data_IF_994264663510
#
_entry.id   IF_994264663510
#
_cell.length_a   1.000
_cell.length_b   1.000
_cell.length_c   1.000
_cell.angle_alpha   90.00
_cell.angle_beta   90.00
_cell.angle_gamma   90.00
#
_symmetry.space_group_name_H-M   'P 1'
#
loop_
_entity.id
_entity.type
_entity.pdbx_description
1 polymer ?
#
# COMPACT_ATOMS: atom_id res chain seq x y z
N UNK A 1 -29.35 -12.38 -4.18
CA UNK A 1 -27.88 -12.30 -4.88
C UNK A 1 -26.52 -12.83 -3.69
N UNK A 2 -26.67 -12.13 -2.78
CA UNK A 2 -25.51 -12.46 -1.78
C UNK A 2 -24.93 -13.90 -1.45
N UNK A 3 -26.37 -14.87 -1.08
CA UNK A 3 -26.28 -15.86 -0.86
C UNK A 3 -25.67 -16.92 -1.89
N UNK A 4 -25.75 -16.72 -3.22
CA UNK A 4 -25.47 -17.95 -4.39
C UNK A 4 -23.81 -17.45 -4.68
N UNK A 5 -23.20 -16.13 -4.20
CA UNK A 5 -21.89 -16.28 -4.36
C UNK A 5 -20.80 -17.01 -3.25
N UNK A 6 -21.36 -16.92 -1.75
CA UNK A 6 -21.28 -17.58 -1.00
C UNK A 6 -21.17 -18.93 -0.73
N UNK A 7 -22.08 -19.64 -1.57
CA UNK A 7 -22.58 -21.08 -1.55
C UNK A 7 -21.72 -21.89 -2.81
N UNK A 8 -21.26 -20.81 -3.47
CA UNK A 8 -20.42 -21.54 -4.59
C UNK A 8 -18.79 -21.17 -4.62
N UNK A 9 -18.31 -20.63 -3.69
CA UNK A 9 -17.37 -21.07 -2.37
C UNK A 9 -17.30 -22.12 -1.61
N UNK A 10 -18.16 -22.15 -0.90
CA UNK A 10 -18.72 -23.46 0.06
C UNK A 10 -18.94 -24.91 -0.51
N UNK A 11 -19.22 -24.76 -1.70
CA UNK A 11 -19.43 -26.25 -2.71
C UNK A 11 -18.57 -26.72 -3.27
N UNK A 12 -17.34 -25.32 -3.45
CA UNK A 12 -15.91 -26.00 -3.92
C UNK A 12 -14.99 -26.92 -2.69
N UNK A 13 -15.57 -26.88 -1.69
CA UNK A 13 -14.70 -27.71 -0.04
C UNK A 13 -15.61 -29.11 0.18
N UNK A 14 -16.71 -29.41 -0.67
CA UNK A 14 -17.96 -30.54 0.09
C UNK A 14 -18.25 -31.12 -1.30
N UNK A 15 -17.41 -31.35 -2.26
CA UNK A 15 -18.26 -31.94 -3.40
C UNK A 15 -17.02 -34.04 -2.94
N UNK A 16 -17.98 -34.46 -2.33
CA UNK A 16 -17.55 -36.35 -2.63
C UNK A 16 -18.98 -36.44 -2.90
N UNK A 17 -19.13 -37.04 -4.70
CA UNK A 17 -19.69 -38.12 -4.88
C UNK A 17 -21.49 -37.42 -5.16
N UNK A 18 -21.65 -36.87 -6.24
CA UNK A 18 -23.22 -36.90 -7.30
C UNK A 18 -22.73 -35.94 -8.49
N UNK A 19 -23.41 -36.61 -9.17
CA UNK A 19 -23.21 -36.59 -10.78
C UNK A 19 -22.82 -34.71 -10.63
N UNK A 20 -21.31 -34.42 -11.08
CA UNK A 20 -21.21 -33.09 -11.32
C UNK A 20 -21.65 -32.36 -12.56
N UNK A 21 -22.45 -31.96 -12.61
CA UNK A 21 -22.81 -31.17 -13.93
C UNK A 21 -21.83 -29.90 -13.90
N UNK A 22 -20.82 -29.99 -14.75
CA UNK A 22 -20.15 -28.68 -15.02
C UNK A 22 -20.51 -27.70 -15.33
N UNK A 23 -20.83 -26.36 -14.42
CA UNK A 23 -21.37 -25.40 -14.57
C UNK A 23 -19.91 -25.06 -14.96
N UNK A 24 -20.24 -24.53 -16.49
CA UNK A 24 -19.04 -24.03 -17.33
C UNK A 24 -19.61 -22.37 -17.31
N UNK A 25 -18.77 -21.82 -16.40
CA UNK A 25 -18.83 -20.58 -16.39
C UNK A 25 -18.69 -19.39 -17.91
N UNK A 26 -19.60 -18.87 -18.54
CA UNK A 26 -18.86 -18.42 -19.99
C UNK A 26 -18.42 -17.27 -19.40
N UNK A 27 -17.05 -17.13 -19.47
CA UNK A 27 -16.12 -15.80 -19.54
C UNK A 27 -16.33 -15.15 -20.97
N UNK A 28 -16.90 -13.49 -21.02
CA UNK A 28 -17.27 -13.15 -22.36
C UNK A 28 -15.73 -12.87 -22.70
N UNK A 29 -15.73 -13.08 -24.56
CA UNK A 29 -14.64 -12.77 -25.13
C UNK A 29 -13.79 -11.64 -25.06
N UNK A 30 -14.27 -10.70 -24.31
CA UNK A 30 -13.30 -9.17 -24.03
C UNK A 30 -12.34 -9.51 -23.12
N UNK A 31 -12.75 -10.75 -22.48
CA UNK A 31 -12.15 -11.17 -20.83
C UNK A 31 -11.49 -12.21 -21.16
N UNK A 32 -10.27 -12.11 -20.78
CA UNK A 32 -9.31 -13.24 -20.67
C UNK A 32 -8.49 -13.56 -19.71
N UNK A 33 -7.59 -14.52 -19.52
CA UNK A 33 -6.86 -15.07 -18.55
C UNK A 33 -6.93 -14.35 -17.23
N UNK A 34 -8.73 -14.85 -16.81
CA UNK A 34 -9.11 -14.50 -15.48
C UNK A 34 -8.42 -15.70 -14.47
N UNK A 35 -7.45 -15.16 -13.77
CA UNK A 35 -7.20 -16.01 -12.30
C UNK A 35 -7.56 -15.48 -11.36
N UNK A 36 -7.69 -16.65 -10.52
CA UNK A 36 -8.53 -16.65 -9.14
C UNK A 36 -7.09 -17.39 -8.21
N UNK A 37 -6.62 -16.06 -6.92
CA UNK A 37 -5.54 -16.39 -6.03
C UNK A 37 -5.28 -16.12 -4.49
N UNK A 38 -4.93 -16.39 -3.79
CA UNK A 38 -4.91 -16.20 -2.54
C UNK A 38 -4.10 -16.49 -1.80
N UNK A 39 -3.59 -16.02 -0.40
CA UNK A 39 -2.83 -16.86 0.31
C UNK A 39 -3.38 -16.16 2.07
N UNK A 40 -2.60 -17.27 2.70
CA UNK A 40 -3.17 -16.51 4.17
C UNK A 40 -1.70 -16.54 4.94
N UNK A 41 -0.97 -15.66 6.09
CA UNK A 41 -0.21 -15.91 6.59
C UNK A 41 -0.81 -15.67 7.86
N UNK A 42 0.01 -17.40 8.80
CA UNK A 42 -0.48 -17.21 10.12
C UNK A 42 0.92 -17.24 11.20
N UNK A 43 0.78 -16.35 12.22
CA UNK A 43 2.40 -16.50 13.04
C UNK A 43 2.18 -16.35 14.25
N UNK A 44 3.59 -16.67 14.95
CA UNK A 44 3.71 -16.76 16.57
C UNK A 44 4.60 -15.39 16.24
N UNK A 45 4.12 -14.63 17.57
CA UNK A 45 4.85 -13.23 17.88
C UNK A 45 5.12 -13.25 19.33
N UNK A 46 6.59 -13.29 19.69
CA UNK A 46 6.39 -12.86 21.30
C UNK A 46 7.87 -11.49 21.26
N UNK A 47 7.01 -10.98 22.17
CA UNK A 47 7.94 -9.66 22.66
C UNK A 47 8.01 -9.73 24.13
N UNK A 48 9.42 -9.67 24.40
CA UNK A 48 9.58 -9.37 25.89
C UNK A 48 10.46 -8.11 26.60
N UNK A 49 9.44 -6.75 25.63
CA UNK A 49 10.10 -5.56 25.62
C UNK A 49 9.47 -5.24 26.78
N UNK A 50 9.91 -4.52 27.85
CA UNK A 50 9.54 -4.27 29.34
C UNK A 50 8.29 -3.32 29.40
N UNK A 51 7.08 -3.82 30.01
CA UNK A 51 6.16 -2.66 29.46
C UNK A 51 5.13 -2.87 28.45
N UNK A 52 5.47 -3.78 27.44
CA UNK A 52 4.86 -4.10 26.39
C UNK A 52 5.16 -5.66 25.79
N UNK A 53 5.25 -6.25 27.06
CA UNK A 53 5.28 -7.91 26.84
C UNK A 53 3.72 -8.38 25.71
N UNK A 54 4.34 -9.29 25.11
CA UNK A 54 2.97 -10.01 24.16
C UNK A 54 3.52 -11.33 23.53
N UNK A 55 2.28 -12.13 23.82
CA UNK A 55 3.08 -13.64 23.50
C UNK A 55 1.56 -13.95 22.69
N UNK A 56 1.37 -14.06 21.42
CA UNK A 56 0.47 -14.20 21.21
C UNK A 56 0.41 -14.75 18.94
N UNK A 57 -0.60 -16.12 19.38
CA UNK A 57 -0.71 -16.95 17.72
C UNK A 57 -1.41 -15.52 17.04
N UNK A 58 -1.16 -15.20 15.74
CA UNK A 58 -2.23 -14.36 15.37
C UNK A 58 -2.18 -14.67 13.65
N UNK A 59 -3.08 -13.87 12.71
CA UNK A 59 -3.38 -14.33 11.28
C UNK A 59 -2.88 -12.67 11.04
N UNK A 60 -1.94 -12.65 10.56
CA UNK A 60 -0.94 -11.84 10.08
C UNK A 60 -1.63 -10.99 8.50
N UNK A 61 -1.93 -11.78 7.94
CA UNK A 61 -2.83 -11.40 6.04
C UNK A 61 -3.49 -12.84 6.04
N UNK A 62 -4.70 -12.50 5.40
CA UNK A 62 -5.65 -13.10 4.39
C UNK A 62 -6.12 -12.49 3.74
N UNK A 63 -5.82 -12.83 2.15
CA UNK A 63 -5.99 -12.16 1.16
C UNK A 63 -6.59 -13.33 -0.50
N UNK A 64 -7.46 -12.38 -1.10
CA UNK A 64 -7.76 -12.83 -2.31
C UNK A 64 -7.79 -12.18 -3.60
N UNK A 65 -7.19 -12.62 -4.58
CA UNK A 65 -7.10 -11.62 -5.82
C UNK A 65 -7.65 -12.07 -6.84
N UNK A 66 -8.19 -11.32 -7.63
CA UNK A 66 -9.03 -11.84 -8.99
C UNK A 66 -8.63 -10.47 -10.08
N UNK A 67 -7.46 -11.57 -10.73
CA UNK A 67 -6.91 -10.79 -12.11
C UNK A 67 -7.54 -10.85 -13.62
N UNK A 68 -6.89 -10.23 -14.22
CA UNK A 68 -7.12 -10.66 -15.88
C UNK A 68 -7.21 -9.56 -17.06
N UNK A 69 -7.09 -9.63 -18.11
CA UNK A 69 -6.77 -8.91 -19.22
C UNK A 69 -8.53 -8.02 -20.05
N UNK A 70 -8.37 -7.18 -19.85
CA UNK A 70 -9.56 -7.35 -21.29
C UNK A 70 -8.99 -6.49 -22.28
N UNK A 71 -9.66 -6.76 -23.42
CA UNK A 71 -9.13 -6.29 -24.82
C UNK A 71 -7.79 -6.89 -25.45
N UNK A 72 -7.49 -7.77 -24.80
CA UNK A 72 -5.88 -8.06 -24.75
C UNK A 72 -4.87 -6.67 -23.53
N UNK A 73 -4.62 -5.80 -24.33
CA UNK A 73 -3.75 -4.43 -23.24
C UNK A 73 -4.11 -4.19 -22.26
N UNK A 74 -5.30 -4.58 -21.49
CA UNK A 74 -5.45 -4.03 -20.22
C UNK A 74 -5.28 -5.13 -18.89
N UNK A 75 -4.43 -5.13 -18.30
CA UNK A 75 -4.52 -5.34 -17.24
C UNK A 75 -4.99 -4.59 -16.02
N UNK A 76 -5.93 -5.95 -15.69
CA UNK A 76 -6.68 -4.89 -14.49
C UNK A 76 -6.39 -6.30 -12.93
N UNK A 77 -6.74 -5.80 -11.72
CA UNK A 77 -6.83 -6.62 -10.61
C UNK A 77 -7.21 -5.97 -9.68
N UNK A 78 -8.31 -6.76 -8.65
CA UNK A 78 -8.96 -6.41 -7.28
C UNK A 78 -7.97 -7.39 -6.48
N UNK A 79 -7.75 -7.25 -5.52
CA UNK A 79 -7.36 -7.80 -4.34
C UNK A 79 -8.24 -7.03 -2.51
N UNK A 80 -8.87 -8.26 -2.17
CA UNK A 80 -9.48 -7.77 -0.91
C UNK A 80 -8.64 -9.06 0.39
N UNK A 81 -8.51 -7.97 1.51
CA UNK A 81 -8.14 -8.72 2.70
C UNK A 81 -9.23 -8.83 3.47
N UNK A 82 -9.17 -9.93 4.25
CA UNK A 82 -10.62 -10.45 4.88
C UNK A 82 -9.97 -10.37 6.78
N UNK A 83 -8.69 -10.44 7.11
CA UNK A 83 -8.69 -10.31 8.08
C UNK A 83 -8.31 -8.55 8.90
N UNK A 84 -8.97 -7.84 9.59
CA UNK A 84 -9.27 -6.84 9.92
C UNK A 84 -7.33 -5.86 10.57
N UNK A 85 -6.71 -5.03 10.56
CA UNK A 85 -6.04 -4.96 11.02
C UNK A 85 -6.01 -4.58 12.50
N UNK A 86 -6.79 -4.94 13.33
CA UNK A 86 -7.06 -4.26 14.52
C UNK A 86 -7.24 -5.47 15.59
N UNK A 87 -6.47 -5.19 16.44
CA UNK A 87 -5.96 -5.22 17.80
C UNK A 87 -7.48 -5.98 18.15
N UNK A 88 -8.50 -5.92 17.96
CA UNK A 88 -10.28 -6.07 18.37
C UNK A 88 -10.75 -7.31 17.71
N UNK A 89 -11.63 -8.16 18.28
CA UNK A 89 -12.72 -8.96 17.81
C UNK A 89 -13.42 -9.04 16.66
N UNK A 90 -12.80 -8.16 15.39
CA UNK A 90 -13.64 -7.75 14.43
C UNK A 90 -12.49 -7.73 13.13
N UNK A 91 -12.91 -9.02 12.12
CA UNK A 91 -12.50 -9.12 10.83
C UNK A 91 -13.08 -8.01 9.74
N UNK A 92 -13.10 -7.17 9.13
CA UNK A 92 -13.87 -6.41 7.99
C UNK A 92 -12.62 -6.50 7.04
N UNK A 93 -14.00 -7.09 5.71
CA UNK A 93 -13.12 -7.05 4.56
C UNK A 93 -12.88 -5.91 3.81
N UNK A 94 -12.28 -5.50 3.64
CA UNK A 94 -11.16 -4.08 2.65
C UNK A 94 -10.73 -4.37 1.25
N UNK A 95 -10.90 -3.68 0.48
CA UNK A 95 -9.95 -3.31 -0.74
C UNK A 95 -9.16 -3.16 -0.24
N UNK A 96 -7.94 -3.71 -1.00
CA UNK A 96 -6.21 -3.28 -0.69
C UNK A 96 -5.91 -3.13 -2.03
N UNK A 97 -5.88 -3.91 -3.51
CA UNK A 97 -6.09 -3.30 -4.18
C UNK A 97 -7.10 -3.19 -5.18
N UNK A 98 -7.16 -2.54 -6.36
CA UNK A 98 -8.39 -2.03 -7.39
C UNK A 98 -7.55 -1.13 -8.64
N UNK A 99 -7.44 -1.98 -9.72
CA UNK A 99 -6.63 -1.09 -10.81
C UNK A 99 -6.70 -1.32 -12.31
N UNK A 100 -6.73 -0.39 -12.99
CA UNK A 100 -6.01 -1.17 -14.28
C UNK A 100 -5.24 -0.52 -15.10
N UNK A 101 -4.09 -1.73 -15.89
CA UNK A 101 -3.35 -0.98 -16.27
C UNK A 101 -3.26 -1.13 -18.28
N UNK A 102 -2.97 -0.69 -18.78
CA UNK A 102 -2.69 -0.49 -19.76
C UNK A 102 -1.13 -0.87 -20.11
N UNK A 103 -1.01 -1.78 -20.96
CA UNK A 103 0.16 -2.77 -21.19
C UNK A 103 0.81 -2.76 -22.25
N UNK A 104 0.07 -2.19 -23.48
CA UNK A 104 0.30 -2.05 -24.99
C UNK A 104 1.77 -2.01 -25.60
N UNK A 105 2.59 -1.11 -25.21
CA UNK A 105 3.81 -1.16 -25.21
C UNK A 105 4.83 -0.99 -23.63
N UNK A 106 5.94 -1.84 -24.06
CA UNK A 106 6.76 -1.96 -23.09
C UNK A 106 7.67 -0.92 -22.48
N UNK A 107 8.00 0.06 -23.20
CA UNK A 107 8.46 1.62 -22.89
C UNK A 107 7.39 2.12 -22.38
N UNK A 108 6.37 1.80 -22.43
CA UNK A 108 5.21 3.14 -22.04
C UNK A 108 3.75 2.30 -21.10
N UNK A 109 3.43 2.85 -20.57
CA UNK A 109 2.35 1.31 -19.66
C UNK A 109 1.58 2.54 -18.50
N UNK A 110 0.04 3.15 -18.22
CA UNK A 110 -0.22 3.69 -18.03
C UNK A 110 -1.22 2.93 -16.67
N UNK A 111 -1.02 2.99 -15.47
CA UNK A 111 -1.92 2.37 -14.22
C UNK A 111 -2.87 3.43 -13.91
N UNK A 112 -4.29 3.17 -13.82
CA UNK A 112 -5.48 3.86 -12.30
C UNK A 112 -5.72 2.94 -11.72
N UNK A 113 -6.03 3.42 -10.68
CA UNK A 113 -6.77 2.92 -9.27
C UNK A 113 -6.08 3.44 -7.86
N UNK A 114 -6.67 2.23 -7.09
CA UNK A 114 -5.37 1.78 -5.78
C UNK A 114 -4.70 1.26 -5.71
N UNK A 115 -3.54 1.07 -5.90
CA UNK A 115 -2.14 0.16 -5.36
C UNK A 115 -0.94 0.66 -4.84
N UNK A 116 -0.44 -0.14 -4.54
CA UNK A 116 1.13 0.21 -4.28
C UNK A 116 1.66 1.26 -4.77
N UNK A 117 2.69 2.16 -3.54
CA UNK A 117 3.21 3.56 -4.20
C UNK A 117 4.09 2.92 -4.37
N UNK A 118 4.75 3.66 -5.84
CA UNK A 118 5.99 3.61 -6.71
C UNK A 118 7.70 3.92 -5.62
N UNK A 119 7.60 3.40 -4.51
CA UNK A 119 8.60 4.13 -3.55
C UNK A 119 9.15 2.89 -3.09
N UNK A 120 10.69 2.92 -3.16
CA UNK A 120 11.60 2.05 -2.94
C UNK A 120 11.04 0.14 -3.98
N UNK A 121 12.02 -0.48 -3.47
CA UNK A 121 11.90 -1.95 -4.55
C UNK A 121 10.90 -2.58 -3.09
N UNK A 122 11.12 -2.45 -2.04
CA UNK A 122 10.20 -3.89 -1.09
C UNK A 122 9.05 -3.21 -1.11
N UNK A 123 8.70 -2.04 -1.14
CA UNK A 123 7.03 -0.90 -1.01
C UNK A 123 5.94 -2.21 -2.25
N UNK A 124 6.77 -2.10 -2.65
CA UNK A 124 5.47 -2.92 -4.56
C UNK A 124 5.78 -4.27 -4.25
N UNK A 125 6.76 -5.37 -3.66
CA UNK A 125 7.00 -6.07 -3.51
C UNK A 125 5.86 -7.00 -2.26
N UNK A 126 5.42 -8.17 -3.22
CA UNK A 126 4.29 -9.24 -3.06
C UNK A 126 4.91 -9.26 -1.41
N UNK A 127 4.63 -9.96 -0.53
CA UNK A 127 4.61 -9.96 0.88
C UNK A 127 4.91 -11.73 1.03
N UNK A 128 4.90 -12.35 0.54
CA UNK A 128 5.87 -14.06 0.47
C UNK A 128 6.68 -13.70 -0.23
N UNK A 129 7.34 -12.85 -0.87
CA UNK A 129 8.28 -12.91 -1.81
C UNK A 129 9.43 -11.82 -1.24
N UNK A 130 9.12 -11.32 0.66
CA UNK A 130 9.95 -10.35 1.04
C UNK A 130 11.11 -11.19 1.50
N UNK A 131 11.32 -12.77 1.49
CA UNK A 131 11.49 -13.20 2.93
C UNK A 131 12.81 -12.83 4.35
N UNK A 132 11.78 -12.16 4.62
CA UNK A 132 11.42 -11.26 6.27
C UNK A 132 10.04 -11.27 6.50
N UNK A 133 9.88 -11.74 8.10
CA UNK A 133 8.95 -11.61 8.45
C UNK A 133 8.01 -10.05 8.40
N UNK A 134 8.67 -9.16 8.17
CA UNK A 134 8.10 -7.66 8.19
C UNK A 134 8.75 -6.77 6.99
N UNK A 135 8.39 -5.41 6.74
CA UNK A 135 8.87 -4.29 6.23
C UNK A 135 10.26 -4.15 6.52
N UNK A 136 11.02 -3.56 6.30
CA UNK A 136 12.50 -2.81 6.81
C UNK A 136 11.84 -1.39 7.60
N UNK A 137 12.29 -0.88 8.13
CA UNK A 137 12.04 0.20 9.35
C UNK A 137 11.98 1.17 7.94
N UNK A 138 12.81 1.60 7.34
CA UNK A 138 12.42 2.64 6.58
C UNK A 138 11.28 2.70 5.79
N UNK A 139 10.73 1.16 5.23
CA UNK A 139 10.18 1.33 4.64
C UNK A 139 8.47 1.09 5.13
N UNK A 140 8.68 1.01 6.52
CA UNK A 140 7.26 0.95 7.68
C UNK A 140 7.56 2.28 7.49
N UNK A 141 7.83 3.27 7.98
CA UNK A 141 8.22 4.54 8.13
C UNK A 141 7.67 5.50 7.20
N UNK A 142 8.38 5.19 5.80
CA UNK A 142 8.36 6.24 4.73
C UNK A 142 7.50 6.05 3.71
N UNK A 143 6.90 4.77 3.43
CA UNK A 143 6.16 4.49 2.38
C UNK A 143 4.63 4.24 1.97
N UNK A 144 3.93 4.78 3.46
CA UNK A 144 2.83 4.52 4.02
C UNK A 144 2.49 3.80 4.98
N UNK A 145 2.77 2.94 5.46
CA UNK A 145 2.85 2.02 6.59
C UNK A 145 1.98 2.11 7.91
N UNK A 146 3.31 2.97 8.35
CA UNK A 146 2.96 3.48 9.79
C UNK A 146 3.72 4.71 10.13
N UNK A 147 3.47 5.69 8.63
CA UNK A 147 4.43 7.31 8.75
C UNK A 147 4.83 7.65 9.92
N UNK A 148 5.88 8.19 10.54
CA UNK A 148 6.68 9.02 11.21
C UNK A 148 5.19 9.94 11.97
N UNK A 149 4.61 10.78 10.88
CA UNK A 149 3.08 11.28 11.73
C UNK A 149 2.49 10.42 12.13
N UNK A 150 2.49 9.17 12.27
CA UNK A 150 1.58 8.70 13.15
C UNK A 150 0.32 8.23 12.40
N UNK A 151 0.29 8.54 11.35
CA UNK A 151 -1.65 9.17 10.27
C UNK A 151 -1.67 8.39 9.07
N UNK A 152 -0.63 8.06 8.41
CA UNK A 152 -1.20 7.48 7.33
C UNK A 152 -0.50 5.75 7.21
N UNK A 153 -1.73 4.85 7.32
CA UNK A 153 -1.95 3.69 7.66
C UNK A 153 -2.34 2.91 6.80
N UNK A 154 -2.00 2.91 5.11
CA UNK A 154 -2.61 2.80 3.91
C UNK A 154 -1.90 1.37 3.83
N UNK A 155 -1.32 0.67 4.24
CA UNK A 155 -0.26 -0.70 3.72
C UNK A 155 0.20 -0.46 2.38
N UNK A 156 1.23 1.14 2.07
CA UNK A 156 1.96 1.43 1.26
C UNK A 156 1.40 2.18 0.00
N UNK A 157 -0.44 1.84 0.06
CA UNK A 157 -0.72 2.13 -1.07
C UNK A 157 -1.49 3.82 -1.21
N UNK A 158 -2.30 3.88 -2.73
CA UNK A 158 -2.81 4.92 -2.33
C UNK A 158 -3.49 5.16 -3.88
N UNK A 159 -4.64 5.64 -3.92
CA UNK A 159 -5.55 6.32 -5.45
C UNK A 159 -4.83 7.31 -6.09
N UNK A 160 -3.87 6.89 -7.14
CA UNK A 160 -3.55 7.39 -8.58
C UNK A 160 -3.28 7.12 -9.59
N UNK A 161 -2.93 7.84 -10.78
CA UNK A 161 -2.33 7.40 -12.09
C UNK A 161 -0.85 7.78 -12.10
N UNK A 162 0.03 6.17 -12.60
CA UNK A 162 0.92 5.96 -12.67
C UNK A 162 1.24 5.71 -14.30
N UNK A 163 2.28 6.14 -14.97
CA UNK A 163 2.76 6.15 -15.84
C UNK A 163 4.66 5.28 -15.66
N UNK A 164 4.65 3.91 -16.39
CA UNK A 164 6.28 3.27 -16.06
C UNK A 164 6.16 2.46 -17.68
N UNK A 165 7.51 2.14 -17.29
CA UNK A 165 7.81 1.29 -18.67
C UNK A 165 9.66 1.38 -18.70
N UNK A 166 10.28 -0.04 -19.23
CA UNK A 166 11.29 -0.41 -19.53
C UNK A 166 11.89 -0.24 -20.84
N UNK A 167 13.00 0.14 -20.83
CA UNK A 167 14.10 0.86 -22.17
C UNK A 167 15.45 0.11 -21.83
N UNK A 168 16.58 0.64 -22.88
CA UNK A 168 17.83 0.02 -23.08
C UNK A 168 18.05 -1.10 -22.92
N UNK A 169 17.24 -2.04 -24.01
CA UNK A 169 17.77 -3.19 -24.38
C UNK A 169 19.43 -3.76 -24.66
N UNK A 170 19.76 -4.57 -23.71
CA UNK A 170 21.39 -5.12 -24.08
C UNK A 170 21.13 -6.31 -25.04
N UNK A 171 22.01 -6.78 -25.60
CA UNK A 171 22.48 -7.43 -27.01
C UNK A 171 21.03 -9.03 -26.61
N UNK A 172 20.96 -9.43 -25.41
CA UNK A 172 20.35 -10.26 -25.13
C UNK A 172 18.90 -10.14 -24.84
N UNK A 173 18.29 -9.10 -25.22
CA UNK A 173 17.25 -8.83 -25.16
C UNK A 173 16.34 -8.34 -23.68
N UNK A 174 17.60 -8.13 -22.71
CA UNK A 174 17.04 -7.93 -21.35
C UNK A 174 17.05 -5.99 -21.25
N UNK A 175 15.80 -5.68 -20.72
CA UNK A 175 15.99 -4.00 -20.12
C UNK A 175 16.96 -3.85 -19.13
N UNK A 176 17.56 -2.78 -19.46
CA UNK A 176 18.94 -2.09 -18.73
C UNK A 176 18.08 -0.79 -17.98
N UNK A 177 17.04 -0.57 -17.89
CA UNK A 177 16.47 0.88 -17.22
C UNK A 177 15.07 0.70 -17.22
N UNK A 178 14.55 1.26 -15.78
CA UNK A 178 13.15 1.42 -15.65
C UNK A 178 12.94 2.55 -15.09
N UNK A 179 11.68 2.87 -15.60
CA UNK A 179 10.83 4.48 -14.37
C UNK A 179 9.78 4.01 -14.17
N UNK A 180 9.43 4.92 -12.96
CA UNK A 180 7.91 4.53 -12.92
C UNK A 180 7.34 6.32 -11.82
N UNK A 181 6.36 7.23 -12.69
CA UNK A 181 5.88 7.59 -11.82
C UNK A 181 4.37 8.66 -11.96
N UNK A 182 4.05 8.75 -11.28
CA UNK A 182 2.84 8.83 -10.44
C UNK A 182 2.17 9.98 -9.84
N UNK A 183 1.12 10.15 -10.03
CA UNK A 183 0.07 11.15 -9.11
C UNK A 183 -1.04 10.45 -8.22
N UNK A 184 -1.07 10.69 -7.14
CA UNK A 184 -1.57 10.47 -6.15
C UNK A 184 -2.19 10.83 -4.99
N UNK A 185 -3.92 10.62 -4.39
CA UNK A 185 -4.24 11.57 -3.74
C UNK A 185 -3.34 11.92 -2.76
N UNK A 186 -2.61 11.17 -1.94
CA UNK A 186 -2.10 11.28 -0.61
C UNK A 186 -2.82 10.63 0.63
N UNK A 187 -3.84 10.15 0.67
CA UNK A 187 -4.82 10.07 1.66
C UNK A 187 -4.60 8.47 2.00
N UNK A 188 -4.28 7.60 1.00
CA UNK A 188 -3.81 6.21 1.43
C UNK A 188 -5.18 5.47 1.02
N UNK A 189 -5.49 4.32 1.38
CA UNK A 189 -6.64 3.37 0.60
C UNK A 189 -7.69 3.60 0.98
N UNK A 190 -8.66 3.68 0.06
CA UNK A 190 -10.39 3.84 0.14
C UNK A 190 -10.64 5.21 0.38
N UNK A 191 -9.71 6.33 0.65
CA UNK A 191 -9.58 7.56 1.56
C UNK A 191 -9.41 9.02 -0.29
N UNK A 192 -10.99 9.62 -0.15
CA UNK A 192 -10.47 10.59 -1.05
C UNK A 192 -10.22 11.69 -0.87
N UNK A 193 -9.52 12.38 -1.65
CA UNK A 193 -8.86 13.53 -1.27
C UNK A 193 -9.69 14.55 -0.72
N UNK A 194 -8.99 15.64 0.15
CA UNK A 194 -9.63 16.13 1.41
C UNK A 194 -8.81 17.52 1.17
N UNK A 195 -7.49 17.77 0.60
CA UNK A 195 -7.38 18.67 0.55
C UNK A 195 -6.43 19.97 -1.01
N UNK A 196 -7.24 18.42 -1.85
CA UNK A 196 -7.02 18.78 -3.36
C UNK A 196 -5.49 18.94 -3.90
N UNK A 197 -4.23 18.58 -3.01
CA UNK A 197 -3.06 18.59 -3.37
C UNK A 197 -2.95 17.21 -3.64
N UNK A 198 -1.92 16.88 -4.41
CA UNK A 198 -1.19 15.48 -5.07
C UNK A 198 0.00 15.12 -4.56
N UNK A 199 0.10 14.12 -4.21
CA UNK A 199 1.68 13.66 -3.84
C UNK A 199 2.04 13.43 -5.11
N UNK A 200 3.12 13.42 -5.72
CA UNK A 200 3.85 12.96 -6.95
C UNK A 200 4.79 11.85 -5.83
N UNK A 201 4.92 11.05 -6.61
CA UNK A 201 5.84 9.57 -6.27
C UNK A 201 6.16 8.77 -7.61
N UNK A 202 7.50 8.59 -7.87
CA UNK A 202 8.48 7.64 -8.67
C UNK A 202 9.95 7.22 -8.38
N UNK A 203 10.52 6.88 -9.26
CA UNK A 203 11.40 6.35 -9.67
C UNK A 203 12.09 5.76 -10.80
N UNK A 204 13.42 5.65 -10.75
CA UNK A 204 14.29 5.46 -11.53
C UNK A 204 15.49 3.81 -11.23
N UNK A 205 15.10 3.11 -11.86
CA UNK A 205 16.70 2.15 -11.55
C UNK A 205 17.12 1.73 -12.58
N UNK A 206 18.11 1.23 -12.64
CA UNK A 206 19.38 0.53 -13.91
C UNK A 206 19.58 -0.63 -13.16
N UNK A 207 19.42 -2.10 -14.00
CA UNK A 207 19.91 -3.43 -14.07
C UNK A 207 21.31 -3.74 -14.78
N UNK A 208 22.54 -3.59 -14.35
CA UNK A 208 23.59 -3.30 -14.94
C UNK A 208 23.69 -5.30 -15.05
N UNK A 209 23.82 -6.01 -14.03
CA UNK A 209 23.72 -7.41 -14.50
C UNK A 209 22.32 -7.95 -14.73
N UNK A 210 22.48 -9.44 -14.86
CA UNK A 210 21.44 -10.24 -14.44
C UNK A 210 21.10 -10.43 -12.48
N UNK A 211 19.93 -10.19 -12.19
CA UNK A 211 19.67 -10.21 -11.15
C UNK A 211 20.25 -9.16 -9.82
N UNK A 212 20.58 -8.17 -10.63
CA UNK A 212 20.82 -6.64 -9.73
C UNK A 212 20.37 -5.85 -10.83
N UNK A 213 19.73 -4.98 -9.77
CA UNK A 213 18.89 -3.60 -9.84
C UNK A 213 19.11 -2.63 -8.81
N UNK A 214 19.89 -1.66 -9.68
CA UNK A 214 20.03 -0.04 -8.38
C UNK A 214 19.26 0.73 -8.69
N UNK A 215 18.31 1.41 -7.81
CA UNK A 215 17.21 2.67 -7.68
C UNK A 215 17.01 3.83 -7.00
N UNK A 216 16.55 4.73 -7.45
CA UNK A 216 16.74 6.21 -6.81
C UNK A 216 14.96 6.20 -6.87
N UNK A 217 14.20 6.84 -5.64
CA UNK A 217 13.08 7.34 -5.73
C UNK A 217 12.74 8.48 -5.23
N UNK A 218 12.04 9.05 -4.90
CA UNK A 218 11.34 10.35 -4.56
C UNK A 218 9.64 10.16 -4.54
N UNK A 219 9.22 10.72 -3.27
CA UNK A 219 8.14 11.66 -2.89
C UNK A 219 8.25 12.61 -2.82
N UNK A 220 7.19 13.58 -3.02
CA UNK A 220 6.69 15.15 -2.42
C UNK A 220 5.05 15.29 -2.53
N UNK A 221 5.10 16.13 -1.66
CA UNK A 221 3.66 16.13 -2.07
C UNK A 221 3.02 16.58 -0.44
N UNK A 222 1.57 16.04 0.03
CA UNK A 222 1.03 15.81 1.16
C UNK A 222 0.48 15.02 1.96
N UNK A 223 0.42 15.56 3.09
CA UNK A 223 -0.69 14.32 3.74
C UNK A 223 -1.87 15.16 4.66
N UNK A 224 -2.74 15.27 4.33
CA UNK A 224 -4.28 16.30 4.86
C UNK A 224 -4.87 15.10 5.72
N UNK A 225 -5.77 15.48 6.67
CA UNK A 225 -6.28 15.14 7.90
C UNK A 225 -7.40 16.52 8.33
N UNK A 226 -8.37 15.86 8.08
CA UNK A 226 -9.76 16.59 8.95
C UNK A 226 -10.03 16.27 10.33
N UNK A 227 -10.25 17.00 10.65
CA UNK A 227 -10.05 16.93 12.80
C UNK A 227 -10.16 18.26 13.22
N UNK A 228 -9.84 18.40 14.83
CA UNK A 228 -9.33 19.17 15.48
C UNK A 228 -7.81 19.00 16.21
N UNK A 229 -7.37 20.35 16.13
CA UNK A 229 -5.94 20.45 16.50
C UNK A 229 -5.50 21.25 17.66
N UNK A 230 -4.68 21.24 18.54
CA UNK A 230 -4.10 21.96 19.33
C UNK A 230 -2.94 22.37 19.66
N UNK A 231 -1.96 22.16 18.42
CA UNK A 231 -0.84 22.48 17.96
C UNK A 231 -0.72 23.03 16.47
N UNK A 232 0.80 23.92 16.22
CA UNK A 232 1.07 24.53 15.12
C UNK A 232 1.44 22.95 14.38
N UNK A 233 2.26 23.80 13.09
CA UNK A 233 2.33 22.92 12.39
C UNK A 233 4.10 22.24 12.65
N UNK A 234 5.02 22.60 13.55
CA UNK A 234 5.68 22.16 14.11
C UNK A 234 5.05 21.32 15.28
N UNK A 235 4.13 20.81 15.64
CA UNK A 235 4.13 20.37 16.82
C UNK A 235 3.88 20.91 18.31
N UNK A 236 3.97 22.09 18.30
CA UNK A 236 3.74 22.83 19.72
C UNK A 236 2.54 23.09 20.68
N UNK A 237 2.38 23.05 21.36
CA UNK A 237 0.58 23.81 21.66
C UNK A 237 0.31 24.59 21.74
N UNK A 238 -0.46 25.33 20.98
CA UNK A 238 -1.25 26.07 21.43
C UNK A 238 -2.25 26.90 22.51
N UNK A 239 -1.84 27.46 23.37
CA UNK A 239 -2.92 28.02 24.07
C UNK A 239 -3.84 29.59 23.96
N UNK A 240 -4.38 29.23 24.74
CA UNK A 240 -5.89 30.15 24.25
C UNK A 240 -5.15 31.58 25.01
N UNK A 241 -5.01 32.89 24.40
CA UNK A 241 -4.30 33.93 25.09
C UNK A 241 -5.63 34.90 25.40
N UNK A 242 -5.97 35.83 26.11
CA UNK A 242 -7.09 36.98 26.30
C UNK A 242 -6.22 38.46 25.84
N UNK A 243 -7.25 39.65 25.66
CA UNK A 243 -7.06 40.28 24.41
C UNK A 243 -5.52 41.20 25.15
N UNK A 244 -5.03 40.78 26.35
CA UNK A 244 -4.22 41.76 27.08
C UNK A 244 -2.55 40.61 26.37
N UNK A 245 -3.24 39.68 25.71
CA UNK A 245 -1.42 38.49 25.36
C UNK A 245 -1.45 37.34 26.34
N UNK A 246 -1.78 37.29 27.42
CA UNK A 246 -2.04 36.61 28.64
C UNK A 246 -2.14 35.10 28.65
N UNK A 247 -1.87 33.77 28.79
CA UNK A 247 -2.46 32.82 28.62
C UNK A 247 -3.52 32.77 29.71
N UNK A 248 -4.89 31.96 29.05
CA UNK A 248 -6.20 31.97 29.48
C UNK A 248 -6.20 30.26 30.80
N UNK A 249 -6.54 31.03 31.54
CA UNK A 249 -6.20 29.62 32.75
C UNK A 249 -7.39 29.23 33.08
N UNK A 250 -7.48 27.63 33.08
CA UNK A 250 -8.40 27.13 33.64
C UNK A 250 -8.69 26.82 35.01
N UNK A 251 -10.03 26.46 35.88
CA UNK A 251 -10.10 26.17 37.11
C UNK A 251 -8.98 25.53 37.99
N UNK A 252 -8.22 24.86 37.53
CA UNK A 252 -6.88 24.31 38.23
C UNK A 252 -5.69 25.31 38.33
N UNK A 253 -5.88 26.31 37.42
CA UNK A 253 -4.70 27.43 37.18
C UNK A 253 -3.97 26.82 35.94
N UNK A 254 -4.38 25.97 35.14
CA UNK A 254 -3.21 25.38 33.80
C UNK A 254 -4.07 26.05 32.49
N UNK A 255 -2.77 26.88 31.80
CA UNK A 255 -3.18 27.06 30.50
C UNK A 255 -4.18 25.97 29.69
N UNK A 256 -5.02 26.92 29.20
CA UNK A 256 -6.04 25.77 27.77
C UNK A 256 -5.59 26.20 26.88
N UNK A 257 -5.64 25.10 26.41
CA UNK A 257 -5.22 25.07 24.92
C UNK A 257 -6.23 25.52 23.98
N UNK A 258 -5.59 25.92 23.19
CA UNK A 258 -6.54 26.17 21.77
C UNK A 258 -7.18 25.28 21.23
N UNK A 259 -8.22 25.55 20.50
CA UNK A 259 -8.44 23.97 19.67
C UNK A 259 -9.01 24.42 17.93
N UNK A 260 -8.36 24.16 17.40
CA UNK A 260 -8.95 24.74 15.84
C UNK A 260 -9.34 23.18 15.37
N UNK A 261 -10.27 23.73 14.06
CA UNK A 261 -10.61 22.35 13.58
C UNK A 261 -10.75 23.17 11.86
N UNK A 262 -11.01 21.62 10.89
CA UNK A 262 -10.83 22.06 9.74
C UNK A 262 -9.73 20.56 9.42
N UNK A 263 -9.02 21.29 8.21
CA UNK A 263 -8.18 20.49 7.10
C UNK A 263 -7.23 20.59 7.40
N UNK A 264 -5.90 20.08 8.02
CA UNK A 264 -4.63 20.57 8.16
C UNK A 264 -3.92 19.52 7.20
N UNK A 265 -3.19 20.34 6.50
CA UNK A 265 -1.97 19.45 5.28
C UNK A 265 -0.74 19.55 6.32
N UNK A 266 -0.09 18.61 5.57
CA UNK A 266 1.32 18.39 6.54
C UNK A 266 2.35 18.04 5.13
N UNK A 267 3.46 18.71 5.15
CA UNK A 267 4.12 18.42 3.88
C UNK A 267 5.21 17.56 3.81
N UNK A 268 5.17 16.62 2.56
CA UNK A 268 6.20 14.78 2.77
C UNK A 268 6.70 15.16 1.56
N UNK A 269 8.18 15.50 2.07
CA UNK A 269 9.26 15.08 1.09
C UNK A 269 10.20 13.77 1.41
N UNK A 270 9.92 12.93 0.37
CA UNK A 270 10.84 11.68 0.92
C UNK A 270 12.33 11.55 -0.60
N UNK A 271 12.95 11.07 0.35
CA UNK A 271 13.74 9.99 -1.21
C UNK A 271 14.18 9.01 -0.33
N UNK A 272 14.50 7.95 -1.46
CA UNK A 272 15.07 6.27 -1.27
C UNK A 272 15.79 6.06 -2.14
N UNK A 273 17.35 5.27 -1.99
CA UNK A 273 17.79 4.29 -2.44
C UNK A 273 17.82 3.21 -2.01
N UNK A 274 17.49 2.23 -3.05
CA UNK A 274 17.49 0.67 -3.62
C UNK A 274 18.23 -0.24 -3.59
N UNK A 275 19.10 -0.89 -3.24
CA UNK A 275 19.48 -1.62 -4.02
C UNK A 275 18.90 -3.40 -3.66
N UNK A 276 19.02 -4.09 -4.99
CA UNK A 276 18.89 -5.53 -4.90
C UNK A 276 19.55 -6.85 -6.08
N UNK A 277 20.33 -7.83 -5.17
CA UNK A 277 20.88 -8.54 -6.18
C UNK A 277 20.15 -9.85 -5.94
N UNK A 278 19.46 -10.16 -6.29
CA UNK A 278 18.72 -11.92 -6.34
C UNK A 278 19.42 -12.54 -8.03
N UNK A 279 20.32 -13.90 -7.33
CA UNK A 279 20.80 -14.76 -7.93
C UNK A 279 21.61 -16.15 -7.75
N UNK A 280 21.47 -17.50 -7.88
CA UNK A 280 22.06 -18.41 -8.09
C UNK A 280 21.98 -18.66 -6.43
N UNK A 281 20.62 -18.19 -5.73
CA UNK A 281 20.09 -18.95 -4.52
C UNK A 281 20.42 -17.66 -3.44
N UNK A 282 21.18 -16.65 -3.79
CA UNK A 282 21.51 -15.51 -3.03
C UNK A 282 20.39 -14.21 -3.38
N UNK A 283 20.13 -13.38 -2.20
CA UNK A 283 19.32 -12.20 -2.39
C UNK A 283 19.73 -11.44 -1.18
N UNK A 284 20.25 -10.21 -1.94
CA UNK A 284 20.45 -8.89 -0.71
C UNK A 284 19.96 -8.13 -1.29
N UNK A 285 19.37 -7.60 -0.43
CA UNK A 285 18.49 -6.16 -0.18
C UNK A 285 19.39 -5.09 0.22
N UNK A 286 19.22 -3.63 0.45
CA UNK A 286 19.65 -2.76 1.01
C UNK A 286 18.66 -1.13 0.52
N UNK A 287 18.00 -0.59 1.27
CA UNK A 287 17.24 0.35 1.58
C UNK A 287 17.58 1.45 2.68
N UNK A 288 17.90 2.74 1.81
CA UNK A 288 17.81 4.24 2.55
C UNK A 288 17.09 4.68 2.03
#
# INVERSE_FOLDING_TARGET
MKKTIIMALMAAASVSASAQQKQTIEIPSWLSNVKLSGYGMAQYQYNGQKDAESNSFNIRMARISLEGRIAGDFYWKTQIQFNGNTSTLGSSPRMVDLFAEWQKYEYFKVKIGQFKNPFTFENPMHPIDQGFMGYSQNVSKLAGFSDRAGEHASNGRDIGLQFQGDFLKNVNGRNLLHYQIGVFNGQGTNTKDVDNQKNIIGGVWVMPVSGMRIGAFGWTGSYARKGTWNDDEQGNIIYKKDAAGNSVLDKDGKPVKETFSGTRSLNQNRYAFSFEYKKDGWTVRSEY
#
